data_IF_847464487377
#
_entry.id   IF_847464487377
#
_cell.length_a   1.000
_cell.length_b   1.000
_cell.length_c   1.000
_cell.angle_alpha   90.00
_cell.angle_beta   90.00
_cell.angle_gamma   90.00
#
_symmetry.space_group_name_H-M   'P 1'
#
loop_
_entity.id
_entity.type
_entity.pdbx_description
1 polymer ?
#
# COMPACT_ATOMS: atom_id res chain seq x y z
N UNK A 1 -9.14 2.21 -12.80
CA UNK A 1 -9.91 1.80 -12.22
C UNK A 1 -8.78 0.95 -10.95
N UNK A 2 -9.41 0.11 -10.07
CA UNK A 2 -7.82 -0.20 -8.85
C UNK A 2 -7.97 -1.85 -8.82
N UNK A 3 -6.94 -2.74 -8.82
CA UNK A 3 -6.69 -3.55 -8.03
C UNK A 3 -6.33 -4.00 -6.53
N UNK A 4 -6.88 -4.67 -5.95
CA UNK A 4 -6.58 -4.78 -4.69
C UNK A 4 -6.02 -6.24 -4.52
N UNK A 5 -5.05 -6.33 -3.54
CA UNK A 5 -4.90 -7.89 -2.73
C UNK A 5 -5.70 -8.41 -1.73
N UNK A 6 -5.92 -7.25 -1.46
CA UNK A 6 -6.92 -7.48 -0.64
C UNK A 6 -5.91 -8.03 1.31
N UNK A 7 -6.44 -9.04 2.04
CA UNK A 7 -5.79 -9.77 3.23
C UNK A 7 -5.35 -11.08 2.33
N UNK A 8 -3.65 -11.35 2.79
CA UNK A 8 -2.48 -12.05 2.51
C UNK A 8 -2.77 -12.59 3.79
N UNK A 9 -3.38 -13.78 4.36
CA UNK A 9 -2.90 -14.68 5.28
C UNK A 9 -2.09 -15.58 5.11
N UNK A 10 -1.73 -15.93 3.57
CA UNK A 10 -1.18 -17.61 3.20
C UNK A 10 0.49 -17.24 3.19
N UNK A 11 1.58 -18.52 3.05
CA UNK A 11 2.36 -18.09 3.37
C UNK A 11 3.35 -17.32 2.45
N UNK A 12 4.04 -16.49 2.82
CA UNK A 12 4.50 -15.85 2.21
C UNK A 12 5.19 -16.10 0.50
N UNK A 13 5.69 -17.03 0.22
CA UNK A 13 5.65 -17.36 -1.06
C UNK A 13 3.90 -17.09 -2.12
N UNK A 14 3.39 -18.07 -1.65
CA UNK A 14 1.86 -17.53 -1.89
C UNK A 14 1.51 -16.42 -2.42
N UNK A 15 1.64 -15.18 -1.25
CA UNK A 15 0.83 -14.21 -1.38
C UNK A 15 1.69 -13.40 -2.73
N UNK A 16 3.55 -13.57 -2.69
CA UNK A 16 4.35 -12.99 -3.26
C UNK A 16 3.62 -13.21 -5.09
N UNK A 17 3.22 -14.57 -5.00
CA UNK A 17 3.22 -15.19 -6.09
C UNK A 17 1.17 -14.83 -6.60
N UNK A 18 0.54 -14.28 -5.53
CA UNK A 18 -0.60 -13.84 -6.11
C UNK A 18 -0.33 -12.07 -6.30
N UNK A 19 0.28 -11.43 -5.53
CA UNK A 19 0.89 -10.13 -5.93
C UNK A 19 1.69 -9.64 -7.35
N UNK A 20 2.54 -10.53 -7.75
CA UNK A 20 3.41 -10.66 -9.01
C UNK A 20 2.01 -10.97 -10.10
N UNK A 21 1.02 -11.78 -9.86
CA UNK A 21 -0.14 -12.58 -10.84
C UNK A 21 -1.05 -10.61 -10.88
N UNK A 22 -1.35 -10.08 -10.03
CA UNK A 22 -1.93 -9.02 -10.01
C UNK A 22 -1.01 -7.69 -10.81
N UNK A 23 -0.06 -7.78 -10.78
CA UNK A 23 1.04 -7.07 -11.17
C UNK A 23 0.72 -7.07 -12.41
N UNK A 24 1.20 -8.44 -12.99
CA UNK A 24 0.92 -8.75 -14.63
C UNK A 24 -0.66 -8.52 -14.96
N UNK A 25 -1.76 -8.48 -14.47
CA UNK A 25 -2.56 -7.65 -15.03
C UNK A 25 -2.77 -6.92 -14.94
N UNK A 26 -2.42 -6.26 -13.96
CA UNK A 26 -2.45 -4.32 -14.49
C UNK A 26 -1.15 -4.30 -15.17
N UNK A 27 -0.35 -4.38 -15.79
CA UNK A 27 0.82 -4.31 -16.81
C UNK A 27 -0.12 -4.67 -18.23
N UNK A 28 -0.64 -5.96 -17.91
CA UNK A 28 -1.30 -6.28 -19.08
C UNK A 28 -2.48 -4.94 -19.50
N UNK A 29 -3.92 -4.62 -18.94
CA UNK A 29 -4.57 -3.78 -19.08
C UNK A 29 -4.10 -2.56 -19.33
N UNK A 30 -3.42 -2.38 -18.51
CA UNK A 30 -2.55 -0.48 -18.40
C UNK A 30 -3.67 0.82 -17.86
N UNK A 31 -4.97 0.14 -17.81
CA UNK A 31 -5.71 1.20 -17.08
C UNK A 31 -6.35 0.62 -15.79
N UNK A 32 -5.40 0.06 -14.98
CA UNK A 32 -5.51 -0.07 -14.00
C UNK A 32 -4.68 0.19 -12.90
N UNK A 33 -4.30 0.02 -11.75
CA UNK A 33 -2.98 0.45 -10.34
C UNK A 33 -3.50 -1.12 -9.62
N UNK A 34 -2.44 -1.57 -9.45
CA UNK A 34 -2.44 -2.44 -8.19
C UNK A 34 -1.88 -2.32 -6.49
N UNK A 35 -2.83 -2.13 -5.50
CA UNK A 35 -2.36 -1.90 -4.56
C UNK A 35 -2.18 -3.10 -3.75
N UNK A 36 -0.76 -3.41 -3.11
CA UNK A 36 -0.33 -4.37 -2.51
C UNK A 36 0.31 -4.16 -1.11
N UNK A 37 -0.43 -5.24 0.22
CA UNK A 37 0.22 -4.75 1.37
C UNK A 37 1.02 -6.42 1.39
N UNK A 38 1.75 -6.63 2.08
CA UNK A 38 2.72 -7.72 2.96
C UNK A 38 1.69 -8.88 3.46
N UNK A 39 2.24 -9.28 3.33
CA UNK A 39 1.40 -10.84 4.48
C UNK A 39 1.33 -10.52 5.74
N UNK A 40 0.08 -10.91 6.07
CA UNK A 40 -0.07 -10.83 7.76
C UNK A 40 1.37 -11.37 8.35
N UNK A 41 1.86 -11.91 8.56
CA UNK A 41 3.04 -13.06 8.62
C UNK A 41 4.36 -11.98 8.92
N UNK A 42 4.72 -10.92 7.97
CA UNK A 42 5.38 -9.96 8.43
C UNK A 42 5.05 -9.28 9.59
N UNK A 43 4.16 -9.14 10.30
CA UNK A 43 3.76 -7.57 11.22
C UNK A 43 3.26 -9.04 12.61
N UNK A 44 2.75 -10.13 12.27
CA UNK A 44 2.34 -10.79 13.41
C UNK A 44 2.53 -12.29 13.72
N UNK A 45 3.36 -12.67 14.58
CA UNK A 45 3.76 -13.78 15.38
C UNK A 45 2.70 -15.32 15.80
N UNK A 46 1.54 -14.94 14.92
CA UNK A 46 0.89 -16.02 14.92
C UNK A 46 0.09 -16.80 13.63
N UNK A 47 -0.75 -17.51 13.22
CA UNK A 47 -1.47 -18.02 12.45
C UNK A 47 -2.80 -17.99 12.62
N UNK A 48 -3.33 -17.04 13.97
CA UNK A 48 -4.73 -16.68 14.47
C UNK A 48 -4.64 -15.47 13.59
N UNK A 49 -6.57 -15.57 13.25
CA UNK A 49 -6.69 -14.12 12.67
C UNK A 49 -7.24 -13.64 13.91
N UNK A 50 -6.63 -11.97 13.82
CA UNK A 50 -7.55 -10.95 14.82
C UNK A 50 -6.44 -10.92 15.82
N UNK A 51 -5.59 -11.76 16.48
CA UNK A 51 -5.09 -11.40 18.08
C UNK A 51 -3.57 -11.91 18.35
N UNK A 52 -2.75 -11.93 17.27
CA UNK A 52 -1.36 -12.13 17.20
C UNK A 52 -0.22 -11.06 18.21
N UNK A 53 0.59 -11.49 18.65
CA UNK A 53 1.60 -10.66 19.27
C UNK A 53 2.56 -10.39 17.57
N UNK A 54 2.56 -8.89 17.90
CA UNK A 54 3.51 -7.71 16.93
C UNK A 54 5.02 -8.53 16.84
N UNK A 55 5.38 -8.47 15.95
CA UNK A 55 6.93 -8.82 15.62
C UNK A 55 7.59 -7.43 16.30
N UNK A 56 8.98 -7.27 16.22
CA UNK A 56 9.78 -6.04 16.53
C UNK A 56 9.84 -5.11 15.33
N UNK A 57 10.24 -4.07 15.83
CA UNK A 57 9.74 -2.91 14.52
C UNK A 57 10.86 -3.30 13.62
N UNK A 58 12.29 -3.67 13.73
CA UNK A 58 13.33 -4.35 12.82
C UNK A 58 12.91 -5.25 12.14
N UNK A 59 12.25 -6.17 12.81
CA UNK A 59 11.81 -7.84 11.89
C UNK A 59 10.99 -7.27 11.23
N UNK A 60 9.76 -6.60 11.31
CA UNK A 60 8.85 -6.00 10.66
C UNK A 60 9.48 -5.65 9.48
N UNK A 61 10.40 -4.31 9.48
CA UNK A 61 10.83 -3.82 8.64
C UNK A 61 11.77 -4.86 7.37
N UNK A 62 12.60 -5.74 7.60
CA UNK A 62 13.40 -6.83 7.48
C UNK A 62 11.76 -7.51 6.62
N UNK A 63 11.08 -8.02 6.98
CA UNK A 63 10.18 -8.76 7.02
C UNK A 63 9.28 -7.88 5.81
N UNK A 64 9.31 -6.11 5.72
CA UNK A 64 8.34 -5.87 4.72
C UNK A 64 8.97 -5.96 3.68
N UNK A 65 10.41 -5.21 3.51
CA UNK A 65 11.51 -5.10 2.36
C UNK A 65 11.92 -6.87 1.91
N UNK A 66 12.02 -7.44 2.71
CA UNK A 66 11.87 -9.15 1.89
C UNK A 66 10.88 -9.41 1.30
N UNK A 67 9.43 -9.14 1.66
CA UNK A 67 8.55 -9.53 0.98
C UNK A 67 8.31 -8.93 -0.78
N UNK A 68 8.57 -7.65 -0.63
CA UNK A 68 8.53 -6.65 -1.89
C UNK A 68 10.00 -7.45 -2.63
N UNK A 69 11.00 -7.78 -2.07
CA UNK A 69 12.19 -7.78 -2.69
C UNK A 69 12.32 -8.25 -4.18
N UNK A 70 11.51 -10.00 -4.34
CA UNK A 70 10.98 -11.06 -5.30
C UNK A 70 10.33 -9.96 -6.03
N UNK A 71 9.42 -8.83 -5.82
CA UNK A 71 8.15 -8.67 -6.48
C UNK A 71 8.82 -8.22 -8.34
N UNK A 72 8.08 -8.45 -9.13
CA UNK A 72 8.15 -7.53 -10.59
C UNK A 72 7.91 -5.95 -10.41
N UNK A 73 9.23 -5.16 -10.47
CA UNK A 73 8.96 -3.81 -10.93
C UNK A 73 7.86 -3.33 -11.77
N UNK A 74 7.06 -3.25 -11.37
CA UNK A 74 6.11 -1.68 -12.09
C UNK A 74 5.57 -0.59 -11.69
N UNK A 75 5.23 0.05 -12.38
CA UNK A 75 4.73 1.59 -12.33
C UNK A 75 2.90 1.61 -12.24
N UNK A 76 2.51 0.04 -12.37
CA UNK A 76 1.52 0.12 -12.40
C UNK A 76 0.85 -0.85 -11.11
N UNK A 77 1.99 -0.61 -9.80
CA UNK A 77 1.95 -1.25 -8.65
C UNK A 77 2.14 -0.27 -7.37
N UNK A 78 1.92 -0.65 -6.45
CA UNK A 78 1.85 0.38 -5.12
C UNK A 78 1.71 -0.43 -3.80
N UNK A 79 2.97 0.00 -3.71
CA UNK A 79 3.37 -1.16 -2.33
C UNK A 79 3.18 -0.08 -0.83
N UNK A 80 2.53 -0.82 -0.10
CA UNK A 80 2.20 0.05 1.50
C UNK A 80 3.37 -0.68 2.49
N UNK A 81 3.22 -0.38 3.54
CA UNK A 81 4.07 -0.64 4.30
C UNK A 81 3.51 -1.73 6.04
N UNK A 82 2.24 -1.73 5.15
CA UNK A 82 1.62 -2.51 6.42
C UNK A 82 0.11 -2.58 6.61
N UNK A 83 0.02 -2.68 8.00
CA UNK A 83 -1.83 -2.72 8.62
C UNK A 83 -1.80 -1.68 9.28
N UNK A 84 -3.52 -1.67 9.81
CA UNK A 84 -4.04 -1.23 10.52
C UNK A 84 -4.98 -2.08 11.89
N UNK A 85 -4.77 -1.33 12.49
CA UNK A 85 -5.73 -1.81 13.38
C UNK A 85 -6.58 -1.26 13.65
N UNK A 86 -8.28 -1.58 13.53
CA UNK A 86 -9.86 -1.24 13.52
C UNK A 86 -10.69 -2.44 14.11
N UNK A 87 -12.09 -1.61 14.69
CA UNK A 87 -13.27 -2.61 14.87
C UNK A 87 -13.58 -3.24 13.55
N UNK A 88 -13.56 -4.22 13.53
CA UNK A 88 -14.68 -4.97 12.65
C UNK A 88 -16.14 -5.33 13.38
N UNK A 89 -17.00 -4.75 13.15
CA UNK A 89 -18.77 -4.34 13.04
C UNK A 89 -19.25 -6.05 12.87
N UNK A 90 -18.86 -6.74 11.85
CA UNK A 90 -19.35 -8.04 11.56
C UNK A 90 -19.00 -9.18 12.32
N UNK A 91 -18.14 -9.00 13.32
CA UNK A 91 -17.50 -9.83 14.27
C UNK A 91 -17.45 -9.62 15.45
N UNK A 92 -17.71 -7.99 15.62
CA UNK A 92 -17.59 -7.83 17.23
C UNK A 92 -16.41 -7.75 18.04
N UNK A 93 -15.12 -7.76 16.97
CA UNK A 93 -13.84 -7.53 17.79
C UNK A 93 -13.08 -6.85 16.94
N UNK A 94 -11.88 -6.11 17.37
CA UNK A 94 -10.84 -5.43 16.66
C UNK A 94 -9.70 -6.83 15.69
N UNK A 95 -9.25 -6.40 14.98
CA UNK A 95 -8.56 -7.32 13.94
C UNK A 95 -7.73 -6.15 13.78
N UNK A 96 -6.34 -6.77 12.74
CA UNK A 96 -5.52 -6.38 11.80
C UNK A 96 -5.84 -6.33 10.54
N UNK A 97 -6.19 -5.38 10.01
CA UNK A 97 -5.91 -5.25 8.28
C UNK A 97 -5.36 -4.96 7.60
N UNK A 98 -5.08 -5.04 6.19
CA UNK A 98 -4.20 -4.46 5.83
C UNK A 98 -4.33 -3.08 4.92
N UNK A 99 -3.22 -1.99 4.61
CA UNK A 99 -3.92 -1.03 4.13
C UNK A 99 -3.73 -0.91 2.73
N UNK A 100 -3.68 -1.76 1.69
CA UNK A 100 -4.08 -1.91 0.32
C UNK A 100 -5.47 -0.83 -0.55
N UNK A 101 -6.17 -1.63 0.30
CA UNK A 101 -7.76 -0.52 0.30
C UNK A 101 -7.90 0.80 0.94
N UNK A 102 -7.42 0.89 1.92
CA UNK A 102 -6.93 2.31 2.26
C UNK A 102 -6.73 3.26 1.65
N UNK A 103 -5.14 3.02 0.92
CA UNK A 103 -4.27 3.81 -0.05
C UNK A 103 -5.36 3.74 -1.20
N UNK A 104 -5.93 2.96 -2.19
CA UNK A 104 -6.45 3.02 -3.10
C UNK A 104 -7.59 3.92 -2.94
N UNK A 105 -8.36 3.89 -1.34
CA UNK A 105 -9.38 4.90 -0.99
C UNK A 105 -9.11 6.01 -1.30
N UNK A 106 -7.67 6.65 -0.44
CA UNK A 106 -6.91 7.86 -0.65
C UNK A 106 -7.10 8.18 -1.87
N UNK A 107 -6.65 7.15 -2.98
CA UNK A 107 -6.23 7.51 -4.67
C UNK A 107 -8.14 8.29 -5.10
N UNK A 108 -8.96 7.57 -4.52
CA UNK A 108 -10.16 7.54 -4.53
C UNK A 108 -11.38 8.67 -4.22
N UNK A 109 -10.93 8.80 -2.76
CA UNK A 109 -11.23 10.39 -2.38
C UNK A 109 -10.32 11.42 -2.90
N UNK A 110 -8.98 11.42 -3.58
CA UNK A 110 -8.22 12.23 -4.18
C UNK A 110 -9.19 13.06 -5.34
N UNK A 111 -9.68 12.02 -6.15
CA UNK A 111 -10.56 12.07 -7.56
C UNK A 111 -11.89 12.45 -7.38
N UNK A 112 -12.39 12.26 -6.27
CA UNK A 112 -13.72 12.82 -5.84
C UNK A 112 -13.47 14.62 -5.42
N UNK A 113 -12.58 14.83 -4.48
CA UNK A 113 -11.74 16.65 -4.16
C UNK A 113 -10.91 17.19 -4.75
N UNK A 114 -10.45 16.28 -5.46
CA UNK A 114 -9.11 17.31 -6.50
C UNK A 114 -9.44 16.47 -7.85
N UNK A 115 -8.12 15.99 -8.37
CA UNK A 115 -8.08 15.26 -9.37
C UNK A 115 -6.60 14.09 -9.00
N UNK A 116 -7.03 12.99 -10.37
CA UNK A 116 -6.28 12.18 -10.64
C UNK A 116 -4.74 12.11 -10.35
N UNK A 117 -4.02 13.52 -10.84
CA UNK A 117 -3.08 13.64 -10.77
C UNK A 117 -2.65 14.20 -9.44
N UNK A 118 -3.17 14.67 -8.81
CA UNK A 118 -2.44 14.74 -7.93
C UNK A 118 -1.82 14.07 -6.43
N UNK A 119 -0.65 14.15 -5.75
CA UNK A 119 -0.01 12.70 -5.26
C UNK A 119 -1.18 12.58 -4.08
N UNK A 120 -1.78 11.37 -3.54
CA UNK A 120 -2.65 11.08 -2.74
C UNK A 120 -1.85 11.09 -1.18
N UNK A 121 -0.75 10.99 -0.93
CA UNK A 121 0.30 11.61 0.34
C UNK A 121 0.55 12.62 1.11
N UNK A 122 0.87 12.46 2.08
CA UNK A 122 0.66 14.04 2.56
C UNK A 122 -0.02 14.51 3.87
N UNK A 123 0.09 15.20 4.72
CA UNK A 123 -1.21 15.36 6.02
C UNK A 123 -2.26 15.97 5.37
N UNK A 124 -2.41 16.51 3.89
CA UNK A 124 -3.75 17.19 3.20
C UNK A 124 -4.73 15.98 2.53
N UNK A 125 -3.65 15.14 1.85
CA UNK A 125 -4.44 14.22 1.34
C UNK A 125 -4.47 12.46 1.90
N UNK A 126 -3.23 12.37 2.23
CA UNK A 126 -2.77 11.08 2.80
C UNK A 126 -3.59 10.23 4.00
N UNK A 127 -4.50 10.81 4.66
CA UNK A 127 -5.43 10.55 5.63
C UNK A 127 -5.79 9.12 5.58
N UNK A 128 -5.62 8.33 6.67
CA UNK A 128 -6.17 7.01 6.45
C UNK A 128 -7.00 6.91 7.86
N UNK A 129 -8.89 6.53 6.94
CA UNK A 129 -9.81 6.96 7.88
C UNK A 129 -9.87 5.07 9.01
N UNK A 130 -10.46 5.55 9.79
CA UNK A 130 -10.71 4.32 10.85
C UNK A 130 -9.80 3.40 11.39
N UNK A 131 -8.64 3.96 11.60
CA UNK A 131 -7.59 3.21 12.36
C UNK A 131 -7.69 3.61 13.09
N UNK A 132 -7.74 2.97 14.85
CA UNK A 132 -7.33 2.75 15.70
C UNK A 132 -5.35 2.90 16.04
N UNK A 133 -4.75 2.26 15.78
CA UNK A 133 -3.37 2.40 15.61
C UNK A 133 -2.85 1.65 14.31
N UNK A 134 -1.37 1.77 13.95
CA UNK A 134 -0.83 1.05 12.77
C UNK A 134 -0.17 -0.21 13.75
N UNK A 135 0.19 -1.64 12.94
CA UNK A 135 0.59 -2.63 13.44
C UNK A 135 1.99 -2.34 13.57
N UNK A 136 2.24 -1.35 12.48
CA UNK A 136 3.90 -0.85 12.34
C UNK A 136 3.70 0.68 12.53
N UNK A 137 4.47 1.42 12.90
CA UNK A 137 4.79 2.81 12.95
C UNK A 137 6.95 3.29 12.70
N UNK A 138 6.96 3.34 11.05
CA UNK A 138 8.59 3.17 10.67
C UNK A 138 8.86 4.53 11.63
N UNK A 139 10.25 4.33 12.24
CA UNK A 139 11.71 5.34 12.61
C UNK A 139 11.60 6.55 11.37
N UNK A 140 12.48 7.15 11.29
CA UNK A 140 13.15 7.64 10.50
C UNK A 140 13.61 7.19 9.74
N UNK A 141 15.06 6.37 10.29
CA UNK A 141 15.41 5.21 9.24
C UNK A 141 14.90 4.55 8.76
N UNK A 142 14.06 3.63 9.15
CA UNK A 142 13.40 2.73 8.83
C UNK A 142 12.74 3.29 7.91
N UNK A 143 11.56 4.50 7.84
CA UNK A 143 11.13 5.19 6.21
C UNK A 143 12.26 5.27 5.38
N UNK A 144 13.36 5.62 5.43
CA UNK A 144 13.96 5.67 4.51
C UNK A 144 14.77 4.69 3.49
N UNK A 145 14.73 3.47 4.53
CA UNK A 145 14.95 1.78 4.10
C UNK A 145 13.79 1.68 3.56
N UNK A 146 12.50 1.68 3.74
CA UNK A 146 10.86 1.72 3.28
C UNK A 146 10.92 2.05 2.26
N UNK A 147 11.11 3.29 1.72
CA UNK A 147 10.94 4.51 0.74
C UNK A 147 12.28 3.82 -0.68
N UNK A 148 13.45 3.90 -0.13
CA UNK A 148 14.36 3.37 -0.59
C UNK A 148 14.51 2.06 -1.62
N UNK A 149 13.25 0.75 -1.05
CA UNK A 149 12.58 -0.19 -1.37
C UNK A 149 11.61 -0.07 -2.06
N UNK A 150 11.14 1.39 -2.70
CA UNK A 150 10.11 1.82 -3.59
C UNK A 150 8.69 1.19 -2.52
N UNK A 151 8.67 1.05 -1.58
CA UNK A 151 8.05 1.00 -0.18
C UNK A 151 7.07 2.41 -0.04
N UNK A 152 5.87 2.31 0.24
CA UNK A 152 5.10 3.71 0.55
C UNK A 152 5.05 3.50 2.31
N UNK A 153 5.67 4.28 2.81
CA UNK A 153 5.59 4.44 4.18
C UNK A 153 3.83 4.57 4.96
N UNK A 154 3.43 3.97 5.78
CA UNK A 154 2.46 4.84 6.47
C UNK A 154 2.52 4.86 8.01
N UNK A 155 2.38 6.42 8.41
CA UNK A 155 2.91 6.62 9.76
C UNK A 155 1.94 7.17 10.66
N UNK A 156 2.20 7.58 11.62
CA UNK A 156 1.02 8.20 12.43
C UNK A 156 1.96 9.51 12.46
N UNK A 157 1.16 10.91 12.56
CA UNK A 157 2.20 12.29 12.30
C UNK A 157 1.03 13.20 13.73
N UNK A 158 1.81 13.35 14.67
CA UNK A 158 0.86 14.31 15.68
C UNK A 158 0.00 15.45 15.07
N UNK A 159 -1.09 15.96 14.82
CA UNK A 159 -2.19 16.74 14.48
C UNK A 159 -3.26 16.02 13.11
N UNK A 160 -2.29 15.01 12.59
CA UNK A 160 -2.47 15.11 11.11
C UNK A 160 -3.20 13.45 11.45
N UNK A 161 -3.03 12.76 12.24
CA UNK A 161 -3.26 11.44 12.37
C UNK A 161 -2.58 10.49 11.56
N UNK A 162 -3.24 9.21 11.16
CA UNK A 162 -2.49 8.60 10.45
C UNK A 162 -2.57 8.69 8.83
N UNK A 163 -1.27 8.54 8.20
CA UNK A 163 -0.86 9.19 7.04
C UNK A 163 -0.29 8.30 5.95
N UNK A 164 -0.69 8.20 4.91
CA UNK A 164 0.10 7.91 3.95
C UNK A 164 1.11 8.82 3.88
N UNK A 165 2.58 8.22 3.99
CA UNK A 165 3.89 9.24 3.76
C UNK A 165 4.18 9.53 2.46
N UNK A 166 4.66 8.51 1.66
CA UNK A 166 4.71 8.31 0.41
C UNK A 166 4.16 7.81 -0.69
N UNK A 167 4.57 8.30 -1.69
CA UNK A 167 3.88 7.97 -2.90
C UNK A 167 4.46 7.52 -3.98
N UNK A 168 5.49 6.32 -4.24
CA UNK A 168 5.91 5.56 -4.84
C UNK A 168 5.32 4.39 -5.55
N UNK A 169 5.89 4.44 -7.29
CA UNK A 169 5.11 3.13 -7.72
C UNK A 169 6.36 1.91 -7.16
N UNK A 170 5.63 0.90 -7.55
CA UNK A 170 6.83 -0.32 -7.67
C UNK A 170 7.58 -0.79 -8.54
N UNK A 171 8.24 0.97 -8.83
CA UNK A 171 9.20 0.92 -10.53
C UNK A 171 10.73 0.81 -9.94
N UNK A 172 11.20 0.38 -10.08
CA UNK A 172 12.32 -0.05 -9.77
C UNK A 172 13.71 0.82 -10.23
N UNK A 173 13.44 1.94 -11.58
CA UNK A 173 14.10 2.66 -11.94
C UNK A 173 13.55 3.81 -11.83
N UNK A 174 14.73 5.34 -11.44
CA UNK A 174 14.36 6.92 -11.19
C UNK A 174 13.47 7.03 -12.48
N UNK A 175 12.20 8.03 -12.91
CA UNK A 175 11.73 8.01 -13.64
C UNK A 175 10.36 8.73 -13.69
N UNK A 176 9.55 9.87 -14.18
CA UNK A 176 8.36 10.29 -13.22
C UNK A 176 7.71 8.85 -13.30
N UNK A 177 8.03 7.65 -13.87
CA UNK A 177 6.63 7.22 -13.74
C UNK A 177 7.13 6.37 -12.18
N UNK A 178 7.99 6.17 -11.72
CA UNK A 178 7.97 5.86 -9.94
C UNK A 178 7.28 6.90 -9.09
N UNK A 179 6.23 7.84 -9.33
CA UNK A 179 5.27 8.56 -8.30
C UNK A 179 3.66 8.02 -8.94
N UNK A 180 2.84 7.54 -8.03
CA UNK A 180 1.42 7.08 -8.26
C UNK A 180 0.78 8.19 -9.09
N UNK A 181 0.61 9.46 -8.77
CA UNK A 181 0.36 10.72 -9.30
C UNK A 181 0.66 10.70 -10.49
N UNK A 182 1.68 10.41 -11.17
CA UNK A 182 1.92 10.37 -12.73
C UNK A 182 1.58 9.17 -13.17
N UNK A 183 1.73 8.15 -12.88
CA UNK A 183 1.40 7.16 -13.37
C UNK A 183 -0.43 7.42 -13.53
N UNK A 184 -1.00 7.50 -12.37
CA UNK A 184 -2.38 7.97 -12.62
C UNK A 184 -2.90 9.00 -13.72
N UNK A 185 -1.89 9.96 -13.78
CA UNK A 185 -2.66 11.07 -14.93
C UNK A 185 -2.08 10.42 -16.32
N UNK A 186 -1.12 9.54 -16.29
CA UNK A 186 -1.30 9.40 -17.77
C UNK A 186 -2.38 8.30 -18.29
N UNK A 187 -2.61 7.75 -17.37
CA UNK A 187 -4.05 6.24 -17.19
C UNK A 187 -4.86 7.37 -17.91
N UNK A 188 -5.03 8.53 -17.51
CA UNK A 188 -6.25 9.21 -17.16
C UNK A 188 -6.38 9.83 -18.96
N UNK A 189 -4.88 10.16 -19.17
CA UNK A 189 -4.82 11.00 -20.28
C UNK A 189 -4.73 9.63 -21.83
N UNK A 190 -4.39 8.61 -21.87
CA UNK A 190 -4.39 7.43 -22.66
C UNK A 190 -6.42 7.03 -22.91
N UNK A 191 -6.89 7.00 -21.69
CA UNK A 191 -8.66 6.68 -21.72
C UNK A 191 -9.21 8.15 -22.49
N UNK A 192 -8.74 9.23 -21.92
CA UNK A 192 -9.05 10.53 -22.82
C UNK A 192 -8.87 10.34 -23.90
N UNK A 193 -7.98 10.10 -24.77
CA UNK A 193 -7.51 9.85 -25.95
C UNK A 193 -7.99 8.93 -26.88
N UNK A 194 -8.15 7.55 -25.87
CA UNK A 194 -9.07 6.61 -26.89
C UNK A 194 -10.44 7.07 -27.03
N UNK A 195 -10.87 7.56 -26.53
CA UNK A 195 -12.46 7.70 -25.97
C UNK A 195 -12.69 9.21 -27.30
N UNK A 196 -11.73 9.65 -27.79
CA UNK A 196 -11.84 10.71 -28.82
C UNK A 196 -12.06 10.31 -30.04
#
# INVERSE_FOLDING_TARGET
DFLLMGSANYPQADAQALANKLISIAELRKDVVAFISPNRGAFLNDSAVGTGTLNSAADMTSNVVGFYAPLTSSSYAVFDSGYKYMFDRFSDTFRYIPLNGDIAGTCARNDINNFPWFSPAGTARGGILNAVKLAYTPNQTQRDVLYSNRINPVIFSPGAGIILFGDKTGFGKASAFDRINVRRLFIFIEEAISAA
#
